data_IF_530940077438
#
_entry.id   IF_530940077438
#
_cell.length_a   1.000
_cell.length_b   1.000
_cell.length_c   1.000
_cell.angle_alpha   90.00
_cell.angle_beta   90.00
_cell.angle_gamma   90.00
#
_symmetry.space_group_name_H-M   'P 1'
#
loop_
_entity.id
_entity.type
_entity.pdbx_description
1 polymer ?
#
# COMPACT_ATOMS: atom_id res chain seq x y z
N UNK A 1 -20.07 -27.68 1.23
CA UNK A 1 -19.06 -27.89 1.84
C UNK A 1 -17.36 -26.72 1.43
N UNK A 2 -17.28 -27.30 -0.24
CA UNK A 2 -16.51 -26.17 -0.76
C UNK A 2 -16.21 -25.11 -0.97
N UNK A 3 -17.10 -24.06 -1.31
CA UNK A 3 -17.66 -23.16 -0.92
C UNK A 3 -17.18 -22.29 0.78
N UNK A 4 -17.61 -23.15 2.09
CA UNK A 4 -17.57 -22.22 3.25
C UNK A 4 -15.84 -22.97 3.35
N UNK A 5 -15.26 -23.41 2.80
CA UNK A 5 -13.86 -23.97 2.91
C UNK A 5 -12.91 -22.44 2.59
N UNK A 6 -13.57 -22.55 1.00
CA UNK A 6 -12.48 -21.12 0.38
C UNK A 6 -12.88 -19.81 1.41
N UNK A 7 -14.50 -19.67 1.84
CA UNK A 7 -14.53 -18.41 2.23
C UNK A 7 -13.77 -18.34 3.86
N UNK A 8 -13.97 -19.48 4.65
CA UNK A 8 -12.73 -19.81 5.64
C UNK A 8 -11.03 -19.14 5.27
N UNK A 9 -10.53 -20.04 3.66
CA UNK A 9 -9.19 -19.39 3.57
C UNK A 9 -9.05 -17.96 3.57
N UNK A 10 -10.24 -17.44 2.56
CA UNK A 10 -10.42 -15.69 2.18
C UNK A 10 -10.02 -14.80 3.68
N UNK A 11 -11.07 -15.06 4.57
CA UNK A 11 -11.04 -14.79 6.42
C UNK A 11 -9.72 -14.93 6.66
N UNK A 12 -9.11 -15.95 6.65
CA UNK A 12 -7.75 -16.00 7.30
C UNK A 12 -6.70 -15.21 6.75
N UNK A 13 -6.77 -14.90 4.93
CA UNK A 13 -5.36 -14.20 4.46
C UNK A 13 -6.06 -12.82 4.50
N UNK A 14 -7.33 -12.40 4.60
CA UNK A 14 -7.86 -10.58 4.30
C UNK A 14 -8.24 -10.47 5.77
N UNK A 15 -8.56 -11.14 6.91
CA UNK A 15 -8.56 -10.19 8.19
C UNK A 15 -7.45 -11.03 9.48
N UNK A 16 -6.84 -11.65 8.96
CA UNK A 16 -5.40 -11.79 9.91
C UNK A 16 -5.17 -10.44 10.55
N UNK A 17 -4.32 -10.75 11.39
CA UNK A 17 -3.35 -9.08 11.58
C UNK A 17 -2.02 -9.66 11.01
N UNK A 18 -1.71 -8.66 10.40
CA UNK A 18 0.03 -8.15 9.41
C UNK A 18 0.93 -7.97 10.80
N UNK A 19 1.25 -8.32 11.39
CA UNK A 19 2.46 -8.57 12.46
C UNK A 19 3.87 -8.91 11.79
N UNK A 20 5.04 -8.62 12.25
CA UNK A 20 6.17 -8.60 11.89
C UNK A 20 6.23 -10.31 12.82
N UNK A 21 6.43 -10.93 11.85
CA UNK A 21 6.79 -12.47 11.79
C UNK A 21 8.41 -12.84 12.00
N UNK A 22 9.11 -11.77 11.70
CA UNK A 22 10.40 -12.35 11.80
C UNK A 22 11.32 -12.81 10.14
N UNK A 23 10.32 -13.47 9.68
CA UNK A 23 10.55 -13.80 8.20
C UNK A 23 11.71 -12.80 7.50
N UNK A 24 11.21 -11.56 7.23
CA UNK A 24 12.10 -10.15 6.47
C UNK A 24 12.55 -9.22 7.40
N UNK A 25 13.29 -8.80 6.87
CA UNK A 25 14.06 -7.48 7.50
C UNK A 25 12.91 -6.06 7.26
N UNK A 26 13.28 -5.23 8.07
CA UNK A 26 12.89 -3.92 7.32
C UNK A 26 13.37 -3.12 7.86
N UNK A 27 13.62 -1.79 7.26
CA UNK A 27 14.76 -0.79 7.40
C UNK A 27 14.23 -0.20 8.14
N UNK A 28 14.54 0.51 9.13
CA UNK A 28 13.54 1.41 9.99
C UNK A 28 14.73 3.04 10.17
N UNK A 29 13.61 4.52 10.37
CA UNK A 29 14.66 5.45 10.18
C UNK A 29 16.09 5.31 10.92
N UNK A 30 16.38 4.91 11.72
CA UNK A 30 17.79 4.33 12.37
C UNK A 30 18.73 3.98 11.33
N UNK A 31 18.92 3.59 10.27
CA UNK A 31 19.07 2.75 9.11
C UNK A 31 19.78 4.18 8.10
N UNK A 32 18.98 5.41 7.99
CA UNK A 32 19.32 6.04 7.26
C UNK A 32 20.32 7.66 7.99
N UNK A 33 21.29 7.96 7.69
CA UNK A 33 21.52 9.48 9.00
C UNK A 33 20.75 10.74 8.72
N UNK A 34 20.57 10.91 9.71
CA UNK A 34 19.78 12.37 9.77
C UNK A 34 18.28 12.05 9.23
N UNK A 35 17.87 11.04 9.32
CA UNK A 35 16.28 10.74 8.79
C UNK A 35 15.91 11.17 10.20
N UNK A 36 15.15 12.02 10.46
CA UNK A 36 14.05 12.44 11.35
C UNK A 36 13.01 11.67 11.90
N UNK A 37 12.70 11.46 12.64
CA UNK A 37 10.85 10.47 13.04
C UNK A 37 10.57 11.14 14.11
N UNK A 38 9.20 11.16 13.87
CA UNK A 38 8.38 11.79 15.18
C UNK A 38 7.05 10.55 15.42
N UNK A 39 6.84 10.61 16.48
CA UNK A 39 5.07 9.18 16.64
C UNK A 39 4.44 10.44 16.34
N UNK A 40 3.33 10.07 15.48
CA UNK A 40 1.70 10.51 15.33
C UNK A 40 1.05 9.45 15.28
N UNK A 41 0.42 9.69 16.47
CA UNK A 41 -1.06 8.67 16.78
C UNK A 41 -2.08 9.25 15.99
N UNK A 42 -3.65 8.60 15.81
CA UNK A 42 -4.33 9.44 15.76
C UNK A 42 -6.03 7.93 15.80
N UNK A 43 -7.32 8.65 16.30
CA UNK A 43 -7.96 7.68 16.51
C UNK A 43 -8.33 6.71 14.91
N UNK A 44 -9.15 5.60 15.03
CA UNK A 44 -10.14 5.28 13.80
C UNK A 44 -11.06 5.52 14.58
N UNK A 45 -12.23 5.78 13.50
CA UNK A 45 -13.39 5.58 13.68
C UNK A 45 -13.89 4.28 14.44
N UNK A 46 -13.36 3.08 14.48
CA UNK A 46 -13.39 2.02 15.00
C UNK A 46 -13.36 2.33 16.40
N UNK A 47 -12.75 2.98 16.83
CA UNK A 47 -12.50 3.05 18.48
C UNK A 47 -11.32 2.57 18.86
N UNK A 48 -10.46 2.45 17.92
CA UNK A 48 -8.98 1.97 18.35
C UNK A 48 -7.58 3.12 17.74
N UNK A 49 -6.86 2.83 18.41
CA UNK A 49 -5.57 3.66 17.72
C UNK A 49 -4.74 3.20 16.45
N UNK A 50 -4.33 4.25 15.50
CA UNK A 50 -3.61 3.53 14.58
C UNK A 50 -1.98 4.19 15.31
N UNK A 51 -1.21 3.61 14.71
CA UNK A 51 0.09 3.95 14.74
C UNK A 51 1.03 4.58 13.73
N UNK A 52 1.41 6.12 13.89
CA UNK A 52 2.18 6.73 12.52
C UNK A 52 2.75 7.26 13.04
N UNK A 53 4.16 7.59 12.16
CA UNK A 53 5.39 8.25 12.07
C UNK A 53 5.55 9.53 10.99
N UNK A 54 6.08 10.63 11.26
CA UNK A 54 5.99 11.75 10.33
C UNK A 54 7.78 11.51 10.50
N UNK A 55 7.87 11.22 9.01
CA UNK A 55 9.41 11.14 8.51
C UNK A 55 9.53 12.58 8.09
N UNK A 56 10.98 12.93 8.25
CA UNK A 56 11.87 14.23 7.49
C UNK A 56 13.43 14.42 7.54
N UNK A 57 13.89 14.76 6.66
CA UNK A 57 15.39 15.60 6.94
C UNK A 57 14.84 16.92 7.30
N UNK A 58 16.28 17.48 7.52
CA UNK A 58 16.06 18.75 7.89
C UNK A 58 15.66 19.92 6.97
N UNK A 59 14.65 20.83 7.47
CA UNK A 59 14.10 22.04 6.18
C UNK A 59 12.83 21.52 5.32
N UNK A 60 12.41 20.37 5.98
CA UNK A 60 11.63 20.06 4.87
C UNK A 60 10.86 21.10 3.94
N UNK A 61 10.32 21.05 2.77
CA UNK A 61 9.56 21.93 1.69
C UNK A 61 8.53 22.33 2.90
N UNK A 62 7.91 23.50 3.38
CA UNK A 62 7.46 24.47 3.70
C UNK A 62 6.17 24.23 3.48
N UNK A 63 5.20 24.02 4.05
CA UNK A 63 3.46 23.66 3.77
C UNK A 63 3.18 22.49 2.67
N UNK A 64 3.54 21.43 3.17
CA UNK A 64 3.53 19.66 1.68
C UNK A 64 3.67 18.70 3.07
N UNK A 65 3.08 17.80 2.97
CA UNK A 65 2.98 16.76 3.62
C UNK A 65 2.14 15.69 2.41
N UNK A 66 2.89 14.43 2.30
CA UNK A 66 3.12 13.49 1.59
C UNK A 66 2.26 12.39 2.40
N UNK A 67 0.98 11.57 2.39
CA UNK A 67 0.73 10.41 3.64
C UNK A 67 1.34 9.09 2.29
N UNK A 68 2.22 8.22 2.83
CA UNK A 68 2.26 7.03 2.16
C UNK A 68 1.52 5.92 2.67
N UNK A 69 0.82 5.56 2.16
CA UNK A 69 -0.11 4.36 1.97
C UNK A 69 0.16 2.55 1.85
N UNK A 70 0.62 2.10 2.90
CA UNK A 70 1.18 0.74 2.36
C UNK A 70 0.36 -0.26 2.29
N UNK A 71 0.83 -1.19 1.65
CA UNK A 71 0.26 -2.89 1.21
C UNK A 71 -0.06 -3.81 2.34
N UNK A 72 -0.27 -4.71 2.30
CA UNK A 72 -0.80 -5.70 2.79
C UNK A 72 0.07 -6.29 3.40
N UNK A 73 0.16 -6.90 4.46
CA UNK A 73 1.51 -8.13 5.03
C UNK A 73 2.90 -7.82 5.73
N UNK A 74 2.41 -5.98 6.13
CA UNK A 74 3.55 -5.66 7.15
C UNK A 74 2.74 -4.27 7.72
N UNK A 75 3.10 -3.24 8.27
CA UNK A 75 3.40 -2.33 8.28
C UNK A 75 4.28 -1.12 7.83
N UNK A 76 4.14 0.01 7.51
CA UNK A 76 4.62 1.30 7.42
C UNK A 76 6.27 0.78 7.02
N UNK A 77 6.74 0.10 8.00
CA UNK A 77 8.21 0.33 8.27
C UNK A 77 8.67 -1.28 7.09
N UNK A 78 7.80 -1.37 5.72
CA UNK A 78 8.36 -2.76 4.92
C UNK A 78 8.40 -1.61 3.44
N UNK A 79 8.54 0.10 3.96
CA UNK A 79 8.45 0.91 3.02
C UNK A 79 8.91 1.82 3.60
N UNK A 80 9.81 1.64 4.29
CA UNK A 80 11.07 2.57 4.35
C UNK A 80 11.90 3.60 3.68
N UNK A 81 12.07 2.49 2.51
CA UNK A 81 13.14 2.73 1.58
C UNK A 81 12.30 4.22 0.59
N UNK A 82 11.05 3.61 0.71
CA UNK A 82 10.45 4.63 -0.07
C UNK A 82 9.99 6.01 0.13
N UNK A 83 9.85 5.68 1.61
CA UNK A 83 9.55 7.07 2.82
C UNK A 83 10.78 7.49 2.18
N UNK A 84 12.07 7.17 2.52
CA UNK A 84 13.14 7.69 2.49
C UNK A 84 13.45 8.49 1.11
N UNK A 85 13.17 8.01 0.02
CA UNK A 85 13.43 8.44 -1.03
C UNK A 85 12.40 9.66 -1.06
N UNK A 86 11.00 10.19 -0.87
CA UNK A 86 10.36 11.00 -0.74
C UNK A 86 10.94 12.47 0.41
N UNK A 87 11.58 11.82 1.45
CA UNK A 87 11.70 13.14 2.79
C UNK A 87 13.63 13.22 1.89
N UNK A 88 13.88 12.61 1.19
CA UNK A 88 15.18 13.18 0.50
C UNK A 88 15.04 14.03 -0.45
N UNK A 89 13.74 13.86 -1.02
CA UNK A 89 13.28 14.76 -1.96
C UNK A 89 12.89 15.64 -1.76
N UNK A 90 12.94 16.32 0.20
CA UNK A 90 12.40 17.16 0.44
C UNK A 90 11.10 17.12 1.19
N UNK A 91 10.18 16.21 1.00
CA UNK A 91 8.78 16.39 1.46
C UNK A 91 9.25 15.61 3.06
N UNK A 92 7.71 16.28 4.15
CA UNK A 92 7.62 15.75 5.20
C UNK A 92 6.54 14.37 4.61
N UNK A 93 7.22 13.07 5.44
CA UNK A 93 6.52 11.89 4.75
C UNK A 93 5.31 11.61 6.42
N UNK A 94 4.38 11.32 6.32
CA UNK A 94 3.38 10.43 7.27
C UNK A 94 2.76 9.24 6.79
N UNK A 95 3.34 8.53 7.80
CA UNK A 95 2.74 6.83 6.79
C UNK A 95 2.64 6.24 8.42
N UNK A 96 1.68 4.96 8.35
CA UNK A 96 0.83 4.61 9.63
C UNK A 96 0.65 3.47 9.64
N UNK A 97 0.39 2.67 10.12
CA UNK A 97 -0.26 1.08 10.24
C UNK A 97 -1.47 1.15 10.10
N UNK A 98 -1.61 0.31 9.45
CA UNK A 98 -3.48 -0.01 9.18
C UNK A 98 -3.84 -0.76 10.15
N UNK A 99 -5.51 -0.13 10.18
CA UNK A 99 -6.23 -1.60 11.63
C UNK A 99 -5.64 -3.19 11.35
N UNK A 100 -5.02 -3.68 12.53
CA UNK A 100 -4.60 -5.07 12.56
C UNK A 100 -3.17 -5.11 12.29
N UNK A 101 -2.36 -3.87 11.61
CA UNK A 101 -1.50 -3.94 11.26
C UNK A 101 -0.44 -3.44 12.57
N UNK A 102 1.01 -4.54 12.97
CA UNK A 102 1.70 -3.87 13.80
C UNK A 102 1.57 -3.36 14.92
N UNK A 103 1.80 -2.08 15.12
CA UNK A 103 1.22 -1.42 16.49
C UNK A 103 -0.30 -1.09 16.51
N UNK A 104 -1.12 -1.25 15.36
CA UNK A 104 -2.05 -0.40 15.02
C UNK A 104 -3.26 -1.24 15.66
N UNK A 105 -4.28 -0.48 16.61
CA UNK A 105 -5.01 -1.63 16.88
C UNK A 105 -5.93 -2.44 15.95
N UNK A 106 -6.85 -3.11 16.45
CA UNK A 106 -7.57 -4.19 15.73
C UNK A 106 -7.44 -5.54 16.05
N UNK A 107 -8.54 -6.14 16.01
CA UNK A 107 -7.78 -8.01 15.70
C UNK A 107 -7.35 -8.07 14.91
N UNK A 108 -7.71 -7.56 13.83
CA UNK A 108 -7.25 -7.98 12.27
C UNK A 108 -7.70 -7.14 11.54
N UNK A 109 -6.82 -7.21 9.89
CA UNK A 109 -7.17 -6.07 9.04
C UNK A 109 -8.49 -5.82 8.51
N UNK A 110 -9.32 -6.40 9.09
CA UNK A 110 -10.86 -5.89 8.31
C UNK A 110 -11.21 -5.84 7.43
N UNK A 111 -10.47 -6.27 6.24
CA UNK A 111 -10.91 -6.55 4.86
C UNK A 111 -10.34 -6.05 3.97
N UNK A 112 -10.70 -6.21 2.93
CA UNK A 112 -9.82 -5.08 1.45
C UNK A 112 -9.84 -3.54 1.64
N UNK A 113 -11.66 -3.27 1.62
CA UNK A 113 -11.84 -2.06 2.10
C UNK A 113 -11.22 -0.98 3.21
N UNK A 114 -10.72 -1.57 4.28
CA UNK A 114 -10.68 -1.43 5.08
C UNK A 114 -9.23 -0.14 4.93
N UNK A 115 -8.25 -0.18 4.15
CA UNK A 115 -7.12 0.61 4.19
C UNK A 115 -8.12 2.09 3.30
N UNK A 116 -8.76 2.41 2.65
CA UNK A 116 -9.75 3.42 2.61
C UNK A 116 -10.17 4.01 3.69
N UNK A 117 -10.62 3.23 4.42
CA UNK A 117 -11.32 3.60 5.62
C UNK A 117 -10.15 4.21 7.09
N UNK A 118 -9.14 3.49 6.93
CA UNK A 118 -8.03 3.85 7.78
C UNK A 118 -7.20 5.40 6.87
N UNK A 119 -7.19 5.14 5.83
CA UNK A 119 -6.84 6.38 5.10
C UNK A 119 -7.61 8.01 5.49
N UNK A 120 -8.84 7.64 5.44
CA UNK A 120 -10.48 8.31 5.69
C UNK A 120 -9.54 8.97 6.89
N UNK A 121 -9.94 8.21 8.49
CA UNK A 121 -9.40 8.74 9.81
C UNK A 121 -7.92 9.36 9.71
N UNK A 122 -7.04 8.97 9.00
CA UNK A 122 -6.00 9.52 9.01
C UNK A 122 -5.52 10.88 8.32
N UNK A 123 -6.89 11.19 7.16
CA UNK A 123 -6.73 12.84 6.82
C UNK A 123 -7.90 13.54 7.27
N UNK A 124 -9.02 12.63 8.02
CA UNK A 124 -9.65 13.80 9.25
C UNK A 124 -8.96 13.89 10.14
N UNK A 125 -8.04 13.02 10.69
CA UNK A 125 -7.09 13.62 11.77
C UNK A 125 -5.89 14.81 11.21
N UNK A 126 -5.24 14.37 10.82
CA UNK A 126 -4.10 15.71 10.38
C UNK A 126 -4.66 16.94 9.28
N UNK A 127 -6.09 17.10 8.93
CA UNK A 127 -7.36 18.18 8.82
C UNK A 127 -7.38 18.77 10.20
N UNK A 128 -7.75 17.89 11.32
CA UNK A 128 -7.68 18.58 12.15
C UNK A 128 -6.54 18.95 13.23
N UNK A 129 -5.64 18.82 12.78
CA UNK A 129 -4.10 18.98 13.23
C UNK A 129 -3.87 20.85 13.12
N UNK A 130 -3.93 21.25 14.01
CA UNK A 130 -3.59 22.94 13.60
C UNK A 130 -1.78 23.06 12.76
N UNK A 131 -0.98 21.79 13.14
CA UNK A 131 0.40 21.83 12.80
C UNK A 131 0.22 21.87 10.98
N UNK A 132 -1.11 21.04 10.60
CA UNK A 132 -0.76 20.91 9.22
C UNK A 132 -1.97 22.06 8.56
N UNK A 133 -2.17 23.05 9.14
CA UNK A 133 -3.18 24.11 8.78
C UNK A 133 -2.54 24.90 7.51
N UNK A 134 -3.20 24.53 6.20
CA UNK A 134 -3.08 25.36 5.31
C UNK A 134 -1.63 24.06 4.60
N UNK A 135 -1.73 22.99 4.57
CA UNK A 135 -0.68 22.64 4.10
C UNK A 135 -1.29 22.07 2.63
N UNK A 136 -0.99 21.55 1.50
CA UNK A 136 -1.07 20.83 0.49
C UNK A 136 -0.74 19.26 0.82
N UNK A 137 -1.59 18.47 0.74
CA UNK A 137 -1.89 17.31 0.48
C UNK A 137 -1.55 16.33 -0.45
N UNK A 138 -0.65 15.68 -0.72
CA UNK A 138 -0.71 14.67 -1.42
C UNK A 138 -0.21 12.85 -0.99
N UNK A 139 -1.06 12.16 -1.71
CA UNK A 139 -0.56 10.53 -1.26
C UNK A 139 -0.04 9.68 -2.31
N UNK A 140 0.86 8.70 -1.62
CA UNK A 140 1.37 7.85 -2.39
C UNK A 140 0.97 6.54 -1.67
N UNK A 141 1.03 5.70 -2.51
CA UNK A 141 0.76 4.05 -2.02
C UNK A 141 0.62 2.95 -2.69
N UNK A 142 0.96 1.95 -2.43
CA UNK A 142 1.33 0.57 -3.04
C UNK A 142 -0.19 -0.77 -2.70
N UNK A 143 -0.15 -1.24 -3.50
CA UNK A 143 -1.05 -2.53 -3.71
C UNK A 143 -2.31 -2.11 -2.68
N UNK A 144 -2.66 -2.46 -1.41
CA UNK A 144 -3.92 -2.41 -0.53
C UNK A 144 -4.01 -0.85 -0.17
N UNK A 145 -2.98 -0.01 0.28
CA UNK A 145 -2.52 1.47 0.13
C UNK A 145 -2.93 1.90 -1.35
N UNK A 146 -2.78 1.75 -2.02
CA UNK A 146 -2.65 1.78 -3.83
C UNK A 146 -4.41 1.77 -3.82
N UNK A 147 -5.24 0.59 -3.11
CA UNK A 147 -6.41 0.69 -3.44
C UNK A 147 -7.23 2.15 -2.97
N UNK A 148 -6.73 2.19 -1.58
CA UNK A 148 -7.35 3.58 -0.72
C UNK A 148 -6.78 5.03 -1.08
N UNK A 149 -5.60 5.25 -1.99
CA UNK A 149 -4.54 6.23 -2.58
C UNK A 149 -5.52 6.52 -4.07
N UNK A 150 -5.86 5.24 -4.93
CA UNK A 150 -6.74 5.48 -5.91
C UNK A 150 -8.27 6.22 -5.42
N UNK A 151 -8.52 6.12 -4.29
CA UNK A 151 -10.19 6.20 -4.46
C UNK A 151 -10.35 7.27 -2.79
N UNK A 152 -9.68 8.18 -2.69
CA UNK A 152 -9.41 9.07 -1.29
C UNK A 152 -9.69 10.17 -1.74
N UNK A 153 -9.28 10.59 -2.71
CA UNK A 153 -9.97 11.95 -3.46
C UNK A 153 -11.16 12.05 -3.81
N UNK A 154 -11.93 10.97 -3.73
CA UNK A 154 -13.59 11.01 -3.17
C UNK A 154 -14.33 11.64 -2.08
N UNK A 155 -13.48 11.15 -1.31
CA UNK A 155 -13.54 11.58 0.25
C UNK A 155 -12.81 12.99 0.72
N UNK A 156 -12.21 13.20 0.31
CA UNK A 156 -11.02 14.64 0.14
C UNK A 156 -10.47 15.05 -0.99
N UNK A 157 -11.59 15.74 -1.31
CA UNK A 157 -11.11 16.34 -3.28
C UNK A 157 -10.18 17.59 -2.65
N UNK A 158 -9.37 18.01 -1.88
CA UNK A 158 -8.33 19.43 -1.41
C UNK A 158 -7.03 18.44 -1.95
N UNK A 159 -6.84 16.98 -2.09
CA UNK A 159 -5.58 16.56 -2.39
C UNK A 159 -5.43 17.06 -3.63
N UNK A 160 -3.76 17.09 -3.81
CA UNK A 160 -3.41 17.94 -4.95
C UNK A 160 -2.65 17.37 -6.02
N UNK A 161 -2.21 15.86 -5.38
CA UNK A 161 -1.28 14.97 -6.15
C UNK A 161 -1.67 13.77 -5.31
N UNK A 162 -1.92 12.63 -6.64
CA UNK A 162 -1.95 11.00 -6.60
C UNK A 162 -1.11 10.14 -6.70
N UNK A 163 -0.43 9.54 -6.41
CA UNK A 163 0.54 8.32 -6.90
C UNK A 163 0.90 7.24 -6.70
N UNK A 164 0.42 6.18 -7.51
CA UNK A 164 -0.09 4.53 -7.01
C UNK A 164 0.69 3.62 -7.73
N UNK A 165 1.53 2.71 -6.93
CA UNK A 165 2.37 1.67 -7.74
C UNK A 165 1.06 0.59 -7.32
N UNK A 166 0.70 0.10 -8.25
CA UNK A 166 0.31 -1.53 -8.65
C UNK A 166 -0.79 -1.72 -7.75
N UNK A 167 -1.83 -0.16 -7.66
CA UNK A 167 -3.16 -0.18 -6.53
C UNK A 167 -4.48 -1.19 -7.50
N UNK A 168 -5.06 -2.11 -7.02
CA UNK A 168 -6.29 -2.59 -7.12
C UNK A 168 -7.86 -1.58 -7.38
N UNK A 169 -8.57 -1.48 -8.59
CA UNK A 169 -9.77 -0.39 -8.67
C UNK A 169 -10.70 -0.42 -8.12
N UNK A 170 -11.07 -1.87 -7.86
CA UNK A 170 -12.03 -1.95 -6.76
C UNK A 170 -12.03 -3.41 -5.88
N UNK A 171 -12.54 -3.52 -4.63
CA UNK A 171 -12.54 -4.85 -3.93
C UNK A 171 -13.05 -5.88 -4.69
N UNK A 172 -14.31 -5.18 -5.60
CA UNK A 172 -15.36 -6.83 -6.44
C UNK A 172 -14.39 -6.89 -7.79
N UNK A 173 -13.45 -6.36 -8.74
CA UNK A 173 -12.55 -6.55 -9.62
C UNK A 173 -11.30 -6.93 -8.72
N UNK A 174 -10.93 -6.88 -7.61
CA UNK A 174 -9.74 -7.76 -7.15
C UNK A 174 -10.39 -9.60 -6.66
N UNK A 175 -11.60 -9.45 -6.66
CA UNK A 175 -12.14 -10.94 -6.22
C UNK A 175 -12.48 -11.70 -7.17
N UNK A 176 -12.60 -10.91 -8.03
CA UNK A 176 -13.22 -11.11 -9.58
C UNK A 176 -11.85 -11.65 -10.32
N UNK A 177 -10.59 -11.33 -10.21
CA UNK A 177 -9.69 -11.17 -10.56
C UNK A 177 -9.18 -12.89 -9.66
N UNK A 178 -9.33 -13.13 -8.79
CA UNK A 178 -8.84 -14.68 -8.09
C UNK A 178 -9.81 -15.14 -8.10
N UNK A 179 -11.21 -15.10 -8.15
CA UNK A 179 -12.29 -16.40 -7.90
C UNK A 179 -12.65 -16.36 -9.14
N UNK A 180 -12.20 -16.61 -10.40
CA UNK A 180 -12.59 -17.47 -11.95
C UNK A 180 -12.86 -18.84 -11.92
N UNK A 181 -12.87 -18.93 -12.85
CA UNK A 181 -13.44 -20.39 -13.39
C UNK A 181 -14.89 -21.41 -12.35
N UNK A 182 -14.00 -22.21 -11.81
CA UNK A 182 -14.78 -23.23 -10.52
C UNK A 182 -15.29 -22.14 -9.33
N UNK A 183 -14.32 -21.45 -8.80
CA UNK A 183 -14.14 -20.37 -7.61
C UNK A 183 -15.14 -19.45 -7.94
N UNK A 184 -16.00 -18.70 -9.04
CA UNK A 184 -17.06 -18.24 -9.39
C UNK A 184 -18.04 -17.88 -8.49
N UNK A 185 -18.48 -18.57 -8.04
CA UNK A 185 -19.81 -19.41 -6.95
C UNK A 185 -19.71 -18.94 -5.75
N UNK A 186 -18.00 -18.82 -5.53
CA UNK A 186 -17.61 -17.87 -3.93
C UNK A 186 -17.70 -16.40 -3.79
N UNK A 187 -17.54 -15.59 -4.86
CA UNK A 187 -17.53 -14.18 -5.00
C UNK A 187 -18.33 -13.76 -4.31
N UNK A 188 -19.79 -13.98 -4.40
CA UNK A 188 -21.15 -13.57 -3.85
C UNK A 188 -20.70 -13.61 -2.38
N UNK A 189 -20.33 -14.83 -1.37
CA UNK A 189 -20.17 -15.19 0.05
C UNK A 189 -19.05 -14.04 0.22
N UNK A 190 -17.87 -13.87 -0.75
CA UNK A 190 -16.59 -13.23 0.10
C UNK A 190 -17.22 -11.61 -0.06
N UNK A 191 -18.04 -11.18 -1.11
CA UNK A 191 -18.31 -9.76 -1.17
C UNK A 191 -19.35 -9.69 -0.17
N UNK A 192 -20.09 -10.31 0.09
CA UNK A 192 -21.10 -10.24 1.45
C UNK A 192 -20.52 -9.78 2.57
N UNK A 193 -19.14 -10.63 2.83
CA UNK A 193 -18.29 -10.18 3.98
C UNK A 193 -17.97 -9.08 4.02
N UNK A 194 -16.94 -8.58 2.82
CA UNK A 194 -16.36 -7.52 2.63
C UNK A 194 -17.45 -6.27 2.89
N UNK A 195 -18.66 -6.49 2.32
CA UNK A 195 -19.55 -5.59 2.28
C UNK A 195 -20.24 -5.46 3.98
N UNK A 196 -20.26 -6.45 4.72
CA UNK A 196 -20.72 -6.55 6.20
C UNK A 196 -19.57 -5.73 7.20
N UNK A 197 -18.40 -5.76 6.65
CA UNK A 197 -17.18 -5.13 7.40
C UNK A 197 -16.91 -3.96 7.01
N UNK A 198 -17.12 -3.12 5.61
CA UNK A 198 -16.74 -2.03 5.66
C UNK A 198 -17.95 -1.22 4.65
N UNK A 199 -18.95 -1.44 5.23
CA UNK A 199 -20.03 -1.04 4.19
C UNK A 199 -20.37 0.26 3.52
N UNK A 200 -19.73 1.17 4.07
CA UNK A 200 -19.19 2.54 3.49
C UNK A 200 -18.12 2.54 2.47
N UNK A 201 -17.03 2.07 2.21
CA UNK A 201 -15.93 1.81 1.88
C UNK A 201 -15.80 1.07 0.61
N UNK A 202 -16.37 -0.34 1.07
CA UNK A 202 -16.52 -1.50 -0.38
C UNK A 202 -16.76 -1.28 -1.71
N UNK A 203 -17.16 -0.51 -1.83
CA UNK A 203 -18.30 0.03 -3.41
C UNK A 203 -17.54 0.86 -3.91
N UNK A 204 -16.61 1.21 -3.30
CA UNK A 204 -15.36 2.65 -4.20
C UNK A 204 -14.75 1.67 -5.05
N UNK A 205 -15.19 2.30 -6.19
CA UNK A 205 -14.14 1.96 -7.91
C UNK A 205 -13.44 3.66 -8.47
N UNK A 206 -11.91 3.17 -8.47
CA UNK A 206 -10.89 4.07 -8.84
C UNK A 206 -11.46 4.77 -10.12
N UNK A 207 -11.66 4.38 -11.00
CA UNK A 207 -12.39 4.50 -12.48
C UNK A 207 -12.92 6.13 -11.83
N UNK A 208 -14.23 5.55 -11.31
CA UNK A 208 -15.30 6.88 -11.06
C UNK A 208 -15.11 7.57 -10.73
N UNK A 209 -13.63 7.65 -8.99
CA UNK A 209 -13.04 8.44 -8.49
C UNK A 209 -12.54 9.06 -8.83
N UNK A 210 -11.46 8.95 -10.17
CA UNK A 210 -10.40 9.68 -10.77
C UNK A 210 -10.82 10.26 -11.99
N UNK A 211 -12.21 9.83 -12.38
CA UNK A 211 -12.70 10.62 -13.52
C UNK A 211 -13.29 12.17 -12.80
N UNK A 212 -13.29 12.10 -11.59
CA UNK A 212 -14.34 13.04 -11.01
C UNK A 212 -13.14 13.75 -9.85
N UNK A 213 -11.54 13.76 -10.05
CA UNK A 213 -11.00 14.21 -9.07
C UNK A 213 -10.28 15.06 -9.94
N UNK A 214 -9.63 16.23 -9.26
CA UNK A 214 -8.91 17.51 -10.02
C UNK A 214 -7.52 17.56 -9.27
N UNK A 215 -7.10 16.58 -8.49
CA UNK A 215 -5.66 15.96 -8.65
C UNK A 215 -4.80 15.99 -9.88
N UNK A 216 -3.29 15.80 -9.28
CA UNK A 216 -2.25 15.27 -10.27
C UNK A 216 -2.17 14.07 -10.21
N UNK A 217 -2.49 13.10 -11.25
CA UNK A 217 -2.43 11.67 -10.50
C UNK A 217 -1.31 11.08 -11.77
N UNK A 218 -0.79 10.02 -11.02
CA UNK A 218 0.37 9.25 -11.90
C UNK A 218 -0.18 7.75 -11.39
N UNK A 219 -0.04 6.87 -11.67
CA UNK A 219 -0.93 5.87 -11.53
C UNK A 219 0.60 4.70 -12.44
N UNK A 220 1.57 3.55 -12.09
CA UNK A 220 2.49 3.20 -12.40
C UNK A 220 1.94 1.44 -11.64
N UNK A 221 2.29 0.50 -13.12
CA UNK A 221 2.15 -0.62 -13.26
C UNK A 221 3.13 -1.20 -13.72
N UNK A 222 3.04 -2.64 -13.75
CA UNK A 222 3.98 -3.87 -14.27
C UNK A 222 2.89 -4.69 -14.78
N UNK A 223 3.41 -5.31 -15.96
CA UNK A 223 2.91 -6.22 -16.87
C UNK A 223 2.67 -7.35 -16.92
N UNK A 224 3.38 -8.02 -15.99
CA UNK A 224 3.49 -8.98 -15.52
C UNK A 224 3.03 -9.92 -13.75
N UNK A 225 2.25 -8.18 -13.43
CA UNK A 225 1.87 -8.23 -11.92
C UNK A 225 1.06 -9.49 -11.79
N UNK A 226 1.31 -10.31 -10.52
CA UNK A 226 -0.03 -11.52 -10.28
C UNK A 226 -0.88 -10.97 -9.50
N UNK A 227 -0.14 -9.82 -8.47
CA UNK A 227 -1.44 -10.03 -7.62
C UNK A 227 -2.46 -8.45 -8.00
N UNK A 228 -2.06 -7.37 -8.42
CA UNK A 228 -2.93 -6.58 -9.25
C UNK A 228 -2.83 -7.24 -10.71
N UNK A 229 -3.65 -7.39 -11.21
CA UNK A 229 -3.06 -8.08 -12.50
C UNK A 229 -3.40 -7.08 -13.64
N UNK A 230 -2.74 -6.83 -14.65
CA UNK A 230 -3.05 -6.09 -15.61
C UNK A 230 -4.55 -5.94 -15.97
N UNK A 231 -5.05 -7.26 -16.23
CA UNK A 231 -6.58 -7.11 -16.65
C UNK A 231 -6.81 -7.56 -15.24
N UNK A 232 -7.76 -6.79 -14.46
CA UNK A 232 -9.02 -6.00 -14.74
C UNK A 232 -8.29 -5.06 -14.51
N UNK A 233 -7.13 -4.87 -13.70
CA UNK A 233 -7.05 -3.52 -12.80
C UNK A 233 -6.37 -2.34 -13.86
N UNK A 234 -5.27 -2.20 -14.57
CA UNK A 234 -4.39 -1.56 -15.63
C UNK A 234 -5.20 -0.93 -16.42
N UNK A 235 -5.96 -2.00 -17.02
CA UNK A 235 -6.46 -2.05 -18.46
C UNK A 235 -8.28 -1.40 -18.37
N UNK A 236 -8.73 -1.11 -17.05
CA UNK A 236 -9.74 -0.55 -16.81
C UNK A 236 -9.43 0.98 -16.21
N UNK A 237 -8.01 0.91 -15.61
CA UNK A 237 -8.17 2.60 -15.52
C UNK A 237 -7.40 3.40 -17.10
N UNK A 238 -6.76 2.77 -17.64
CA UNK A 238 -6.11 2.84 -18.87
C UNK A 238 -7.59 3.04 -20.03
N UNK A 239 -8.66 2.28 -19.99
CA UNK A 239 -9.69 2.19 -20.75
C UNK A 239 -10.46 3.96 -20.30
N UNK A 240 -10.33 3.69 -18.87
CA UNK A 240 -11.79 4.46 -18.35
C UNK A 240 -11.03 5.90 -18.14
N UNK A 241 -9.78 6.23 -18.11
CA UNK A 241 -9.05 7.61 -18.16
C UNK A 241 -8.50 8.05 -19.14
N UNK A 242 -8.76 7.77 -20.19
CA UNK A 242 -7.96 7.67 -21.39
C UNK A 242 -8.03 9.25 -22.17
N UNK A 243 -9.30 9.73 -21.68
CA UNK A 243 -9.52 11.49 -21.91
C UNK A 243 -9.06 12.42 -20.52
N UNK A 244 -8.68 11.99 -19.51
CA UNK A 244 -8.25 12.36 -18.51
C UNK A 244 -6.79 13.48 -18.21
N UNK A 245 -6.53 15.06 -18.85
CA UNK A 245 -5.42 15.10 -19.10
C UNK A 245 -4.61 15.39 -17.36
N UNK A 246 -5.02 15.35 -16.58
CA UNK A 246 -4.55 15.28 -14.99
C UNK A 246 -4.01 13.38 -15.17
N UNK A 247 -3.92 13.04 -15.08
CA UNK A 247 -4.06 11.49 -15.33
C UNK A 247 -3.16 10.85 -15.96
N UNK A 248 -1.80 10.69 -15.57
CA UNK A 248 -0.28 10.23 -16.51
C UNK A 248 -0.60 8.50 -15.99
N UNK A 249 -0.65 7.59 -16.86
CA UNK A 249 -0.63 5.19 -16.82
C UNK A 249 0.46 5.47 -17.19
N UNK A 250 0.97 4.94 -16.68
CA UNK A 250 2.58 4.29 -17.15
C UNK A 250 2.40 2.76 -16.71
N UNK A 251 3.21 1.73 -17.85
CA UNK A 251 3.37 0.68 -17.54
C UNK A 251 4.66 0.26 -17.83
N UNK A 252 5.42 -0.47 -16.66
CA UNK A 252 6.34 -0.94 -16.77
C UNK A 252 7.11 -2.35 -16.88
N UNK A 253 7.77 -2.44 -17.65
CA UNK A 253 8.03 -3.71 -18.04
C UNK A 253 8.71 -5.35 -17.08
N UNK A 254 7.91 -6.29 -16.57
CA UNK A 254 8.94 -7.56 -15.88
C UNK A 254 9.17 -7.12 -14.23
N UNK A 255 8.43 -6.06 -13.71
CA UNK A 255 8.65 -5.55 -12.48
C UNK A 255 7.86 -6.14 -11.56
N UNK A 256 7.22 -6.77 -11.76
CA UNK A 256 6.03 -7.66 -10.66
C UNK A 256 5.05 -7.15 -9.86
N UNK A 257 4.94 -7.07 -8.96
CA UNK A 257 4.46 -6.49 -7.79
C UNK A 257 4.98 -5.44 -7.56
N UNK A 258 6.12 -4.66 -7.40
CA UNK A 258 6.50 -3.58 -7.20
C UNK A 258 7.24 -2.85 -8.46
N UNK A 259 6.38 -2.30 -8.99
CA UNK A 259 7.10 -1.34 -10.20
C UNK A 259 7.72 -0.11 -10.13
N UNK A 260 8.08 0.53 -8.32
CA UNK A 260 8.90 1.12 -8.25
C UNK A 260 10.96 0.47 -8.44
N UNK A 261 10.48 -0.59 -7.93
CA UNK A 261 12.17 -1.63 -8.23
C UNK A 261 13.09 -1.43 -8.94
N UNK A 262 14.36 -2.03 -9.13
CA UNK A 262 15.04 -2.21 -10.18
C UNK A 262 14.96 -3.96 -10.41
N UNK A 263 15.13 -4.23 -11.86
CA UNK A 263 14.81 -5.13 -12.36
C UNK A 263 15.52 -6.63 -11.99
N UNK A 264 16.73 -6.06 -11.35
CA UNK A 264 17.58 -7.19 -10.13
C UNK A 264 17.20 -7.47 -9.04
N UNK A 265 16.65 -5.99 -8.08
CA UNK A 265 15.55 -6.14 -6.89
C UNK A 265 14.51 -7.48 -7.26
N UNK A 266 14.05 -6.77 -7.93
CA UNK A 266 12.33 -7.87 -8.17
C UNK A 266 13.34 -9.68 -8.39
N UNK A 267 14.02 -9.61 -9.31
CA UNK A 267 14.24 -11.06 -9.61
C UNK A 267 15.09 -11.52 -7.94
N UNK A 268 15.97 -10.69 -7.39
CA UNK A 268 16.30 -10.86 -6.17
C UNK A 268 15.51 -11.61 -5.00
N UNK A 269 14.39 -10.84 -4.72
CA UNK A 269 13.32 -10.69 -3.97
C UNK A 269 12.45 -11.94 -4.35
N UNK A 270 11.84 -12.58 -5.66
CA UNK A 270 11.64 -13.06 -6.17
C UNK A 270 12.11 -15.42 -5.79
N UNK A 271 13.78 -14.69 -5.82
CA UNK A 271 14.14 -16.06 -5.56
C UNK A 271 14.59 -16.23 -3.69
N UNK A 272 14.36 -14.89 -2.67
CA UNK A 272 14.13 -15.13 -1.45
C UNK A 272 12.71 -15.72 -1.10
N UNK A 273 11.86 -14.97 -1.66
CA UNK A 273 10.35 -15.60 -1.38
C UNK A 273 9.93 -17.13 -1.64
N UNK A 274 10.48 -17.45 -3.11
CA UNK A 274 10.77 -18.87 -3.08
C UNK A 274 11.72 -19.57 -2.35
N UNK A 275 13.00 -19.20 -1.69
CA UNK A 275 13.58 -19.89 -0.73
C UNK A 275 12.86 -19.59 0.80
N UNK A 276 12.21 -18.85 1.15
CA UNK A 276 11.41 -18.58 2.35
C UNK A 276 10.37 -19.64 2.17
N UNK A 277 9.68 -19.91 0.81
CA UNK A 277 8.65 -20.84 1.30
C UNK A 277 9.21 -22.08 1.05
N UNK A 278 10.18 -22.58 0.81
CA UNK A 278 10.77 -23.93 0.85
C UNK A 278 11.09 -23.70 2.24
N UNK A 279 11.92 -23.16 3.06
CA UNK A 279 12.41 -23.05 4.26
C UNK A 279 11.62 -22.93 5.15
N UNK A 280 9.89 -22.45 4.96
CA UNK A 280 9.13 -23.05 6.18
C UNK A 280 8.23 -24.36 5.59
N UNK A 281 8.49 -24.56 4.81
CA UNK A 281 7.91 -25.95 4.79
C UNK A 281 8.82 -27.03 5.41
N UNK A 282 10.20 -26.86 4.93
CA UNK A 282 11.30 -27.74 5.74
C UNK A 282 11.44 -28.07 7.22
N UNK A 283 11.02 -26.35 7.87
CA UNK A 283 11.01 -26.05 9.59
C UNK A 283 10.20 -25.31 9.36
N UNK A 284 8.63 -25.42 9.57
CA UNK A 284 7.75 -24.99 10.45
C UNK A 284 7.87 -24.30 11.47
N UNK A 285 8.63 -24.77 12.60
CA UNK A 285 8.53 -24.03 13.82
C UNK A 285 9.79 -23.65 14.36
N UNK A 286 10.72 -22.74 13.40
CA UNK A 286 11.48 -21.57 13.14
C UNK A 286 11.67 -21.19 14.44
N UNK A 287 12.31 -20.62 15.38
CA UNK A 287 12.60 -20.09 16.42
C UNK A 287 12.78 -18.63 15.45
N UNK A 288 12.90 -17.49 16.95
CA UNK A 288 13.06 -15.36 16.16
C UNK A 288 14.46 -15.37 15.64
N UNK A 289 15.25 -16.32 16.70
CA UNK A 289 17.09 -16.63 16.20
C UNK A 289 17.69 -16.96 14.84
N UNK A 290 16.51 -18.58 14.58
CA UNK A 290 16.72 -18.94 13.66
C UNK A 290 16.46 -18.27 12.06
N UNK A 291 14.88 -17.56 12.09
CA UNK A 291 14.77 -16.41 11.66
C UNK A 291 15.54 -15.77 11.13
N UNK A 292 16.24 -14.90 11.88
CA UNK A 292 17.06 -13.43 12.16
C UNK A 292 18.48 -14.27 11.39
N UNK A 293 19.13 -15.16 11.15
CA UNK A 293 19.94 -15.91 10.60
C UNK A 293 19.69 -16.32 9.73
N UNK A 294 18.50 -16.58 9.60
CA UNK A 294 18.18 -17.16 7.35
C UNK A 294 18.37 -15.14 7.29
N UNK A 295 17.46 -14.46 7.33
CA UNK A 295 17.04 -13.36 7.04
C UNK A 295 19.04 -12.54 6.81
N UNK A 296 19.58 -12.55 7.56
CA UNK A 296 20.82 -12.01 7.97
C UNK A 296 21.84 -12.29 6.37
N UNK A 297 21.92 -13.36 5.81
CA UNK A 297 21.72 -14.24 4.55
C UNK A 297 21.90 -13.04 3.57
N UNK A 298 20.58 -12.52 3.51
CA UNK A 298 20.50 -11.73 2.67
C UNK A 298 21.01 -9.93 1.97
N UNK A 299 20.78 -9.54 1.38
CA UNK A 299 20.73 -8.35 0.69
C UNK A 299 20.25 -7.56 0.27
N UNK A 300 19.47 -6.91 1.44
CA UNK A 300 18.72 -5.93 1.60
C UNK A 300 18.45 -5.34 1.28
N UNK A 301 19.54 -4.24 0.85
CA UNK A 301 19.57 -2.99 0.16
C UNK A 301 19.29 -2.90 -1.55
N UNK A 302 19.89 -4.54 -1.49
CA UNK A 302 19.74 -4.98 -3.09
C UNK A 302 18.50 -5.64 -3.30
N UNK A 303 17.74 -5.89 -2.36
CA UNK A 303 16.54 -6.85 -2.55
C UNK A 303 15.22 -5.29 -3.01
N UNK A 304 15.78 -4.60 -1.88
CA UNK A 304 14.70 -2.96 -2.11
C UNK A 304 15.53 -1.95 -2.95
N UNK A 305 16.09 -2.10 -3.44
CA UNK A 305 16.41 -1.16 -4.79
C UNK A 305 15.91 -0.41 -5.42
N UNK A 306 15.61 0.69 -5.35
CA UNK A 306 14.71 1.95 -6.10
C UNK A 306 15.17 1.98 -7.66
N UNK A 307 14.24 1.73 -8.55
CA UNK A 307 14.54 2.67 -10.12
C UNK A 307 14.42 4.11 -10.35
N UNK A 308 15.57 4.45 -10.49
CA UNK A 308 15.76 6.44 -10.72
C UNK A 308 15.32 6.60 -11.50
N UNK A 309 14.56 5.75 -12.59
CA UNK A 309 13.96 6.47 -13.84
C UNK A 309 11.72 6.36 -13.27
N UNK A 310 12.03 5.27 -12.37
CA UNK A 310 10.64 5.36 -12.20
C UNK A 310 10.27 6.57 -10.84
N UNK A 311 11.49 7.22 -10.11
CA UNK A 311 11.16 7.43 -9.31
C UNK A 311 10.85 9.46 -9.57
N UNK A 312 11.95 9.59 -10.77
CA UNK A 312 12.04 10.74 -11.53
C UNK A 312 11.11 11.31 -11.99
N UNK A 313 9.63 10.35 -12.23
CA UNK A 313 8.19 10.45 -12.79
C UNK A 313 7.33 10.96 -11.69
N UNK A 314 7.80 9.53 -10.52
CA UNK A 314 6.94 10.14 -9.24
C UNK A 314 7.63 11.78 -8.77
N UNK A 315 8.68 12.01 -8.35
CA UNK A 315 9.27 13.77 -8.16
C UNK A 315 8.38 14.57 -9.14
N UNK A 316 8.39 14.34 -10.58
CA UNK A 316 7.67 15.48 -11.72
C UNK A 316 6.13 15.72 -11.32
N UNK A 317 5.65 14.44 -10.77
CA UNK A 317 4.45 14.12 -10.80
C UNK A 317 4.27 15.15 -9.62
N UNK A 318 4.89 15.11 -8.45
CA UNK A 318 4.74 15.76 -7.44
C UNK A 318 5.27 17.09 -7.52
N UNK A 319 5.85 17.53 -8.09
CA UNK A 319 5.88 19.28 -8.16
C UNK A 319 4.99 19.87 -8.68
N UNK A 320 4.49 21.00 -8.22
CA UNK A 320 3.25 22.17 -8.66
C UNK A 320 3.63 22.56 -9.71
#
# INVERSE_FOLDING_TARGET
MFTKMIVEQYKKMAYGRCDDTGDVFFFSAADFEDLNVERYVFPSSLGHELHGYLYSYENPIPGRLIVFDHGMGAGHEAYTKEIEMLCRAGYKVLSYDHTGCMLSGGEGTNGMAQSLHDLDDCFKAIKADPRFAGYDFSVVGHSWGGFSTLNISALHPEISHVVVFSGFVSVEKLIESYFGGLLKGCRKHIMALERERNPDYVNFDAVKTLQNTNAKVLLIYSDNDKLCKKNPHYDALAAGLADKQNVEIVLVKGKRHNPNYTADAVAYKDAFFAELTKQRKKYPNKTLEQKAAFVADYDWDRMTAQDEAVWAKVFEALKK
#
